data_IF_394429425544
#
_entry.id   IF_394429425544
#
_cell.length_a   1.000
_cell.length_b   1.000
_cell.length_c   1.000
_cell.angle_alpha   90.00
_cell.angle_beta   90.00
_cell.angle_gamma   90.00
#
_symmetry.space_group_name_H-M   'P 1'
#
loop_
_entity.id
_entity.type
_entity.pdbx_description
1 polymer ?
#
# COMPACT_ATOMS: atom_id res chain seq x y z
N UNK A 1 -26.09 7.72 -13.22
CA UNK A 1 -25.10 7.41 -12.49
C UNK A 1 -25.22 6.18 -12.14
N UNK A 2 -23.93 5.33 -12.24
CA UNK A 2 -23.44 4.47 -12.02
C UNK A 2 -23.29 4.40 -10.31
N UNK A 3 -24.49 2.70 -10.00
CA UNK A 3 -24.88 2.70 -8.61
C UNK A 3 -23.44 2.30 -8.16
N UNK A 4 -23.45 3.01 -6.58
CA UNK A 4 -22.29 2.75 -5.74
C UNK A 4 -22.24 1.19 -5.65
N UNK A 5 -22.52 0.23 -5.92
CA UNK A 5 -22.93 -1.34 -5.79
C UNK A 5 -22.27 -2.23 -6.57
N UNK A 6 -21.58 -1.59 -7.73
CA UNK A 6 -20.61 -2.28 -8.74
C UNK A 6 -19.38 -2.86 -8.42
N UNK A 7 -19.23 -2.08 -7.61
CA UNK A 7 -17.25 -1.68 -7.23
C UNK A 7 -16.93 -2.09 -6.16
N UNK A 8 -16.86 -3.54 -6.06
CA UNK A 8 -16.37 -4.96 -4.88
C UNK A 8 -15.64 -5.94 -5.46
N UNK A 9 -14.67 -6.05 -5.59
CA UNK A 9 -14.47 -7.26 -5.67
C UNK A 9 -12.99 -7.59 -5.28
N UNK A 10 -12.84 -8.75 -4.15
CA UNK A 10 -12.17 -8.82 -2.83
C UNK A 10 -11.26 -8.48 -3.22
N UNK A 11 -10.19 -8.81 -4.12
CA UNK A 11 -9.14 -8.47 -4.24
C UNK A 11 -8.31 -7.00 -4.98
N UNK A 12 -9.51 -5.92 -5.21
CA UNK A 12 -9.32 -4.45 -5.08
C UNK A 12 -9.06 -3.87 -3.97
N UNK A 13 -10.16 -4.41 -2.45
CA UNK A 13 -10.17 -3.96 -1.10
C UNK A 13 -8.18 -3.26 -1.18
N UNK A 14 -7.69 -4.46 -1.08
CA UNK A 14 -6.61 -4.39 -0.32
C UNK A 14 -5.50 -3.07 -1.21
N UNK A 15 -6.15 -3.20 -2.99
CA UNK A 15 -4.99 -2.00 -3.74
C UNK A 15 -6.09 -0.95 -3.31
N UNK A 16 -7.56 -0.72 -3.02
CA UNK A 16 -8.18 0.58 -2.91
C UNK A 16 -7.57 1.09 -1.24
N UNK A 17 -7.25 0.51 -0.45
CA UNK A 17 -7.08 0.94 1.06
C UNK A 17 -6.15 2.11 0.41
N UNK A 18 -4.61 2.08 0.36
CA UNK A 18 -3.89 3.33 -0.08
C UNK A 18 -4.43 4.10 -0.45
N UNK A 19 -4.91 3.98 -1.78
CA UNK A 19 -5.22 5.55 -2.27
C UNK A 19 -6.22 5.90 -1.61
N UNK A 20 -7.34 5.20 -0.89
CA UNK A 20 -8.78 6.04 -0.09
C UNK A 20 -7.36 6.78 1.02
N UNK A 21 -6.78 6.11 1.81
CA UNK A 21 -6.18 6.57 3.01
C UNK A 21 -5.44 7.79 1.86
N UNK A 22 -4.87 8.12 1.77
CA UNK A 22 -3.79 9.27 0.63
C UNK A 22 -5.11 10.37 0.51
N UNK A 23 -6.22 9.94 0.27
CA UNK A 23 -6.99 10.93 -0.30
C UNK A 23 -7.57 11.41 1.10
N UNK A 24 -8.03 10.57 2.24
CA UNK A 24 -8.50 11.03 3.24
C UNK A 24 -7.73 11.78 4.05
N UNK A 25 -5.97 11.77 4.28
CA UNK A 25 -5.39 12.51 5.12
C UNK A 25 -4.95 13.61 4.34
N UNK A 26 -5.22 13.71 2.93
CA UNK A 26 -4.53 14.63 2.03
C UNK A 26 -2.65 14.94 1.70
N UNK A 27 -2.65 13.47 1.49
CA UNK A 27 -1.28 12.67 1.38
C UNK A 27 -0.43 12.90 -0.06
N UNK A 28 0.79 13.25 -0.01
CA UNK A 28 1.45 12.91 -1.54
C UNK A 28 1.53 11.50 -1.55
N UNK A 29 1.82 10.70 -0.89
CA UNK A 29 2.17 9.00 -0.62
C UNK A 29 1.61 8.25 -0.02
N UNK A 30 1.20 7.11 -0.30
CA UNK A 30 0.47 6.66 1.02
C UNK A 30 1.12 4.50 0.56
N UNK A 31 1.23 4.11 1.70
CA UNK A 31 1.51 2.74 1.01
C UNK A 31 1.22 1.79 2.26
N UNK A 32 0.71 -0.06 2.00
CA UNK A 32 0.30 -0.62 2.85
C UNK A 32 1.01 -2.12 2.68
N UNK A 33 1.64 -2.67 3.52
CA UNK A 33 2.68 -3.48 3.64
C UNK A 33 2.13 -4.46 4.35
N UNK A 34 2.20 -5.97 3.36
CA UNK A 34 0.98 -7.40 4.37
C UNK A 34 2.54 -8.11 4.73
N UNK A 35 2.62 -8.01 5.81
CA UNK A 35 3.82 -9.19 6.66
C UNK A 35 3.32 -10.50 6.45
N UNK A 36 4.31 -11.66 6.15
CA UNK A 36 4.46 -12.40 6.56
C UNK A 36 4.88 -13.20 7.69
N UNK A 37 4.68 -14.45 7.83
CA UNK A 37 4.84 -15.06 9.25
C UNK A 37 6.31 -15.13 9.69
N UNK A 38 6.98 -15.14 8.66
CA UNK A 38 8.64 -14.45 8.54
C UNK A 38 8.87 -13.46 8.76
N UNK A 39 8.19 -12.20 9.12
CA UNK A 39 8.35 -11.40 8.95
C UNK A 39 9.29 -10.40 8.11
N UNK A 40 8.96 -10.59 6.52
CA UNK A 40 9.30 -10.22 5.40
C UNK A 40 7.93 -9.83 4.93
N UNK A 41 7.93 -8.65 3.88
CA UNK A 41 6.91 -8.10 2.99
C UNK A 41 6.46 -8.80 2.29
N UNK A 42 5.55 -9.81 2.59
CA UNK A 42 4.80 -10.44 1.24
C UNK A 42 4.14 -9.65 -0.40
N UNK A 43 3.74 -8.41 0.47
CA UNK A 43 3.09 -7.81 -0.94
C UNK A 43 3.42 -6.24 -0.43
N UNK A 44 3.16 -5.00 -1.32
CA UNK A 44 3.67 -3.87 -1.11
C UNK A 44 2.89 -3.15 -2.11
N UNK A 45 1.57 -2.29 -1.24
CA UNK A 45 0.87 -1.57 -2.15
C UNK A 45 0.92 0.23 -2.35
N UNK A 46 1.21 0.46 -3.02
CA UNK A 46 1.78 2.02 -2.89
C UNK A 46 0.46 3.13 -3.82
N UNK A 47 0.29 4.01 -3.37
CA UNK A 47 -0.20 4.80 -4.15
C UNK A 47 0.43 6.52 -4.01
N UNK A 48 0.27 7.15 -4.92
CA UNK A 48 1.09 8.29 -5.75
C UNK A 48 1.99 8.36 -6.33
N UNK A 49 3.02 7.06 -6.55
CA UNK A 49 3.62 7.02 -6.81
C UNK A 49 3.44 6.19 -8.60
N UNK A 50 4.63 6.30 -9.34
CA UNK A 50 4.59 5.94 -11.01
C UNK A 50 4.83 4.62 -10.68
N UNK A 51 4.80 3.69 -11.51
CA UNK A 51 5.32 2.22 -11.89
C UNK A 51 6.68 2.01 -12.13
N UNK A 52 7.10 3.32 -13.08
CA UNK A 52 8.73 3.53 -13.02
C UNK A 52 9.40 4.14 -12.18
N UNK A 53 8.55 4.95 -11.42
CA UNK A 53 9.22 5.43 -9.89
C UNK A 53 9.03 3.66 -8.85
N UNK A 54 8.19 3.48 -8.48
CA UNK A 54 8.27 2.49 -7.47
C UNK A 54 9.53 1.18 -8.19
N UNK A 55 9.56 0.97 -9.62
CA UNK A 55 10.28 -0.41 -10.02
C UNK A 55 11.78 0.70 -9.81
N UNK A 56 11.89 1.36 -9.89
CA UNK A 56 13.22 2.24 -10.08
C UNK A 56 13.64 2.31 -8.21
N UNK A 57 13.11 2.31 -7.31
CA UNK A 57 13.38 1.72 -5.86
C UNK A 57 13.55 0.76 -5.35
N UNK A 58 13.13 -0.72 -6.25
CA UNK A 58 13.74 -1.60 -6.58
C UNK A 58 13.22 -2.23 -5.26
N UNK A 59 13.97 -3.45 -4.63
CA UNK A 59 13.68 -4.43 -3.76
C UNK A 59 12.31 -3.68 -2.48
N UNK A 60 11.88 -4.35 -2.40
CA UNK A 60 10.51 -4.53 -1.34
C UNK A 60 11.02 -4.02 -0.12
N UNK A 61 10.82 -2.97 1.02
CA UNK A 61 11.23 -2.58 2.12
C UNK A 61 11.31 -3.97 3.45
N UNK A 62 12.22 -3.95 4.05
CA UNK A 62 12.54 -5.02 4.97
C UNK A 62 12.73 -4.63 6.52
N UNK A 63 11.56 -3.10 6.54
CA UNK A 63 11.85 -2.82 7.86
C UNK A 63 12.83 -2.27 8.51
N UNK A 64 13.80 -1.72 8.10
CA UNK A 64 15.16 -1.44 9.18
C UNK A 64 15.07 0.46 9.66
N UNK A 65 13.72 1.08 9.70
CA UNK A 65 13.81 2.18 9.54
C UNK A 65 12.27 2.71 10.80
N UNK A 66 11.65 3.82 10.72
CA UNK A 66 10.47 4.06 11.63
C UNK A 66 9.42 2.61 11.35
N UNK A 67 9.05 2.52 10.19
CA UNK A 67 7.88 1.13 9.80
C UNK A 67 8.12 0.19 10.79
N UNK A 68 9.26 0.16 11.09
CA UNK A 68 9.94 -1.40 11.47
C UNK A 68 10.22 -1.22 13.14
N UNK A 69 10.50 0.21 13.64
CA UNK A 69 10.42 0.06 15.26
C UNK A 69 9.13 0.21 15.67
N UNK A 70 8.26 0.56 14.86
CA UNK A 70 6.76 0.43 15.82
C UNK A 70 6.23 -1.07 15.72
N UNK A 71 7.18 -1.76 15.37
CA UNK A 71 6.74 -3.47 15.60
C UNK A 71 7.56 -3.79 16.72
N UNK A 72 8.75 -3.33 17.33
CA UNK A 72 9.41 -3.85 18.28
C UNK A 72 9.21 -3.63 19.85
#
# INVERSE_FOLDING_TARGET
>A
MPNDKELFIPGDVLESIPHLARQLVDAEYSALAIMGDDGRVLKFITSGISDEARKAIGDLPVGKGLLGALHA
#
